data_IF_503388280395
#
_entry.id   IF_503388280395
#
_cell.length_a   1.000
_cell.length_b   1.000
_cell.length_c   1.000
_cell.angle_alpha   90.00
_cell.angle_beta   90.00
_cell.angle_gamma   90.00
#
_symmetry.space_group_name_H-M   'P 1'
#
loop_
_entity.id
_entity.type
_entity.pdbx_description
1 polymer ?
#
# COMPACT_ATOMS: atom_id res chain seq x y z
N UNK A 1 14.96 -32.94 -38.65
CA UNK A 1 13.83 -32.28 -38.07
C UNK A 1 14.03 -33.01 -36.61
N UNK A 2 14.78 -32.91 -35.66
CA UNK A 2 14.91 -33.26 -34.78
C UNK A 2 14.16 -32.49 -33.59
N UNK A 3 12.68 -32.69 -33.16
CA UNK A 3 12.38 -31.84 -32.31
C UNK A 3 13.02 -31.21 -30.81
N UNK A 4 13.46 -29.83 -31.15
CA UNK A 4 13.90 -29.47 -29.89
C UNK A 4 13.23 -29.38 -28.48
N UNK A 5 13.57 -29.01 -27.54
CA UNK A 5 13.23 -29.15 -26.20
C UNK A 5 12.40 -27.57 -26.02
N UNK A 6 11.47 -27.42 -25.59
CA UNK A 6 10.74 -26.14 -25.15
C UNK A 6 11.51 -25.14 -24.44
N UNK A 7 11.47 -23.96 -24.50
CA UNK A 7 12.19 -22.55 -23.89
C UNK A 7 11.84 -23.04 -22.21
N UNK A 8 10.93 -22.94 -21.87
CA UNK A 8 10.30 -23.49 -19.99
C UNK A 8 10.74 -24.87 -19.68
N UNK A 9 11.24 -26.03 -20.93
CA UNK A 9 11.44 -27.10 -19.76
C UNK A 9 13.03 -26.75 -19.76
N UNK A 10 14.13 -26.13 -20.91
CA UNK A 10 15.23 -25.93 -20.80
C UNK A 10 15.64 -24.75 -19.64
N UNK A 11 14.99 -23.60 -19.50
CA UNK A 11 15.08 -23.13 -18.40
C UNK A 11 15.07 -23.59 -16.86
N UNK A 12 13.41 -24.49 -16.91
CA UNK A 12 13.39 -25.31 -15.39
C UNK A 12 14.40 -26.28 -15.17
N UNK A 13 14.79 -27.01 -16.75
CA UNK A 13 16.15 -27.75 -16.29
C UNK A 13 17.56 -27.01 -15.97
N UNK A 14 17.80 -25.68 -16.28
CA UNK A 14 18.91 -25.20 -15.77
C UNK A 14 18.56 -24.32 -14.35
N UNK A 15 17.12 -24.55 -13.67
CA UNK A 15 17.28 -23.89 -12.79
C UNK A 15 17.00 -25.31 -11.42
N UNK A 16 17.24 -26.23 -12.30
CA UNK A 16 17.05 -27.44 -12.09
C UNK A 16 15.12 -27.57 -10.92
N UNK A 17 14.37 -26.86 -11.29
CA UNK A 17 13.22 -27.63 -10.97
C UNK A 17 12.55 -28.92 -11.61
N UNK A 18 13.20 -28.97 -12.48
CA UNK A 18 12.53 -30.62 -13.10
C UNK A 18 12.44 -31.53 -12.30
N UNK A 19 11.42 -32.20 -12.20
CA UNK A 19 11.32 -33.93 -11.57
C UNK A 19 11.98 -34.84 -12.19
N UNK A 20 13.31 -35.46 -11.14
CA UNK A 20 14.09 -36.32 -11.78
C UNK A 20 14.34 -37.44 -12.77
N UNK A 21 12.94 -37.75 -13.43
CA UNK A 21 12.43 -38.31 -14.28
C UNK A 21 12.48 -37.36 -15.81
N UNK A 22 12.06 -36.51 -15.86
CA UNK A 22 11.81 -35.05 -16.55
C UNK A 22 13.74 -34.81 -16.68
N UNK A 23 14.34 -34.59 -15.95
CA UNK A 23 15.64 -34.07 -15.81
C UNK A 23 16.52 -35.03 -16.56
N UNK A 24 16.40 -36.46 -16.18
CA UNK A 24 17.13 -37.10 -17.17
C UNK A 24 17.00 -37.31 -18.47
N UNK A 25 15.63 -37.76 -18.81
CA UNK A 25 14.91 -36.83 -20.30
C UNK A 25 16.08 -35.95 -21.09
N UNK A 26 15.53 -35.10 -20.26
CA UNK A 26 16.41 -33.80 -21.11
C UNK A 26 17.90 -33.81 -20.85
N UNK A 27 18.06 -34.84 -19.85
CA UNK A 27 19.96 -34.53 -20.34
C UNK A 27 20.44 -35.83 -21.58
N UNK A 28 19.51 -36.74 -21.48
CA UNK A 28 19.80 -37.24 -22.86
C UNK A 28 19.56 -37.06 -24.13
N UNK A 29 18.30 -35.92 -23.94
CA UNK A 29 18.31 -34.62 -25.23
C UNK A 29 19.73 -34.16 -25.32
N UNK A 30 19.99 -33.32 -24.19
CA UNK A 30 21.03 -32.15 -24.52
C UNK A 30 22.70 -32.96 -24.74
N UNK A 31 22.84 -34.13 -24.67
CA UNK A 31 23.64 -35.13 -25.22
C UNK A 31 23.80 -35.38 -26.52
N UNK A 32 23.04 -35.32 -27.42
CA UNK A 32 22.62 -35.43 -28.59
C UNK A 32 22.35 -34.00 -29.40
N UNK A 33 21.64 -32.90 -28.90
CA UNK A 33 21.07 -31.88 -29.04
C UNK A 33 21.67 -30.66 -29.09
N UNK A 34 22.76 -30.54 -30.11
CA UNK A 34 23.88 -29.05 -30.18
C UNK A 34 23.34 -27.98 -30.10
N UNK A 35 21.72 -27.75 -30.62
CA UNK A 35 21.07 -26.75 -30.74
C UNK A 35 20.78 -26.38 -29.36
N UNK A 36 20.16 -27.65 -28.84
CA UNK A 36 19.70 -27.14 -26.91
C UNK A 36 21.39 -26.82 -26.20
N UNK A 37 21.90 -27.36 -26.48
CA UNK A 37 23.04 -27.14 -25.60
C UNK A 37 23.93 -25.52 -25.69
N UNK A 38 23.47 -25.07 -27.12
CA UNK A 38 23.58 -23.65 -27.41
C UNK A 38 22.60 -22.68 -26.75
N UNK A 39 21.90 -23.14 -26.52
CA UNK A 39 20.76 -22.72 -25.79
C UNK A 39 20.68 -22.31 -24.00
N UNK A 40 21.38 -23.48 -23.50
CA UNK A 40 21.48 -23.98 -22.39
C UNK A 40 22.62 -23.43 -22.03
N UNK A 41 23.77 -22.77 -22.77
CA UNK A 41 24.61 -22.06 -23.06
C UNK A 41 24.78 -20.14 -22.68
N UNK A 42 23.51 -20.32 -23.62
CA UNK A 42 22.99 -18.75 -23.29
C UNK A 42 22.29 -18.38 -22.12
N UNK A 43 21.74 -19.39 -21.43
CA UNK A 43 21.48 -19.08 -20.05
C UNK A 43 22.92 -19.07 -18.88
N UNK A 44 23.33 -19.29 -19.10
CA UNK A 44 24.86 -19.77 -18.06
C UNK A 44 25.36 -17.77 -18.72
N UNK A 45 25.55 -18.10 -19.46
CA UNK A 45 26.08 -16.55 -19.92
C UNK A 45 25.17 -15.53 -19.58
N UNK A 46 23.59 -15.64 -19.42
CA UNK A 46 23.19 -14.52 -18.98
C UNK A 46 23.09 -14.72 -17.10
N UNK A 47 22.61 -16.09 -16.37
CA UNK A 47 23.10 -15.52 -15.44
C UNK A 47 24.61 -14.79 -14.49
N UNK A 48 25.43 -15.68 -15.21
CA UNK A 48 26.46 -14.45 -14.66
C UNK A 48 26.96 -13.41 -15.30
N UNK A 49 26.11 -12.60 -15.93
CA UNK A 49 25.91 -11.22 -16.09
C UNK A 49 25.25 -11.20 -15.47
N UNK A 50 24.09 -11.82 -14.92
CA UNK A 50 22.96 -11.09 -13.67
C UNK A 50 23.06 -11.47 -12.51
N UNK A 51 24.40 -12.22 -11.97
CA UNK A 51 25.19 -12.41 -11.07
C UNK A 51 25.40 -10.52 -10.00
N UNK A 52 24.63 -9.83 -10.32
CA UNK A 52 24.50 -8.16 -9.35
C UNK A 52 23.75 -8.89 -8.10
N UNK A 53 24.65 -8.68 -7.09
CA UNK A 53 24.38 -8.95 -5.55
C UNK A 53 23.47 -7.47 -5.49
N UNK A 54 22.24 -7.85 -4.96
CA UNK A 54 21.08 -7.07 -5.15
C UNK A 54 20.58 -6.99 -3.93
N UNK A 55 21.20 -5.50 -3.78
CA UNK A 55 21.26 -5.42 -2.23
C UNK A 55 20.28 -4.88 -0.90
N UNK A 56 19.49 -5.72 -0.48
CA UNK A 56 18.28 -5.79 -0.25
C UNK A 56 17.65 -4.93 0.96
N UNK A 57 18.53 -4.28 1.58
CA UNK A 57 18.81 -3.08 2.42
C UNK A 57 18.46 -1.49 1.16
N UNK A 58 19.38 -1.92 0.22
CA UNK A 58 18.73 -0.82 -0.71
C UNK A 58 17.56 -0.82 -1.25
N UNK A 59 17.13 -2.00 -1.61
CA UNK A 59 15.31 -1.96 -2.24
C UNK A 59 15.02 -2.23 -0.95
N UNK A 60 14.77 -2.39 0.47
CA UNK A 60 13.75 -1.69 1.55
C UNK A 60 14.08 -0.40 1.64
N UNK A 61 15.21 0.74 1.39
CA UNK A 61 15.15 1.87 1.68
C UNK A 61 14.62 2.42 0.36
N UNK A 62 14.46 1.95 -0.83
CA UNK A 62 14.06 2.69 -1.99
C UNK A 62 12.26 2.56 -1.92
N UNK A 63 12.08 1.17 -1.67
CA UNK A 63 10.36 1.07 -1.09
C UNK A 63 10.09 1.90 -0.18
N UNK A 64 10.62 2.27 1.16
CA UNK A 64 10.33 2.87 2.29
C UNK A 64 10.06 4.00 1.41
N UNK A 65 10.55 4.92 0.56
CA UNK A 65 11.19 6.21 0.66
C UNK A 65 10.07 6.25 -0.40
N UNK A 66 9.69 5.52 -1.29
CA UNK A 66 8.22 5.59 -2.10
C UNK A 66 6.99 5.52 -1.47
N UNK A 67 6.96 4.74 -0.70
CA UNK A 67 5.91 4.74 0.35
C UNK A 67 5.44 5.43 0.94
N UNK A 68 6.79 6.54 1.75
CA UNK A 68 6.77 7.98 2.83
C UNK A 68 6.03 9.14 1.62
N UNK A 69 6.38 9.26 0.23
CA UNK A 69 6.14 9.78 -1.03
C UNK A 69 4.38 9.64 -0.93
N UNK A 70 3.78 8.76 -0.63
CA UNK A 70 2.38 8.26 -0.96
C UNK A 70 1.75 8.52 0.34
N UNK A 71 1.56 10.41 0.50
CA UNK A 71 0.28 10.33 1.48
C UNK A 71 -0.68 10.38 0.07
N UNK A 72 -1.63 9.57 1.11
CA UNK A 72 -3.08 9.44 -0.32
C UNK A 72 -3.39 10.74 0.27
N UNK A 73 -4.28 11.00 -1.27
CA UNK A 73 -5.11 11.94 -1.14
C UNK A 73 -6.64 12.30 0.11
N UNK A 74 -6.42 10.72 0.31
CA UNK A 74 -7.47 10.88 1.08
C UNK A 74 -6.89 11.79 2.74
N UNK A 75 -5.91 11.42 3.09
CA UNK A 75 -5.33 12.20 4.26
C UNK A 75 -5.00 13.95 4.46
N UNK A 76 -5.62 14.44 3.33
CA UNK A 76 -5.96 16.33 2.89
C UNK A 76 -7.17 16.33 3.31
N UNK A 77 -8.26 15.09 3.09
CA UNK A 77 -9.38 15.17 3.11
C UNK A 77 -9.61 14.90 4.35
N UNK A 78 -9.30 13.71 5.34
CA UNK A 78 -9.55 13.83 6.71
C UNK A 78 -9.07 15.24 7.01
N UNK A 79 -7.61 15.61 7.22
CA UNK A 79 -7.99 16.92 8.03
C UNK A 79 -8.51 18.20 8.07
N UNK A 80 -8.93 18.16 6.60
CA UNK A 80 -10.47 18.62 6.39
C UNK A 80 -11.44 18.97 6.84
N UNK A 81 -11.94 17.49 7.00
CA UNK A 81 -13.43 17.35 7.41
C UNK A 81 -13.04 17.43 8.75
N UNK A 82 -12.33 17.11 9.84
CA UNK A 82 -11.73 16.80 11.22
C UNK A 82 -12.14 18.00 11.89
N UNK A 83 -11.30 19.71 10.98
CA UNK A 83 -11.63 20.64 11.24
C UNK A 83 -13.09 21.33 11.09
N UNK A 84 -13.56 21.17 9.80
CA UNK A 84 -14.74 21.40 9.93
C UNK A 84 -16.02 20.90 10.74
N UNK A 85 -16.00 19.69 11.39
CA UNK A 85 -16.44 18.78 12.17
C UNK A 85 -16.28 19.71 13.67
N UNK A 86 -15.13 20.16 14.18
CA UNK A 86 -14.56 20.38 15.61
C UNK A 86 -15.37 22.27 15.11
N UNK A 87 -15.33 22.97 14.29
CA UNK A 87 -15.89 24.11 13.74
C UNK A 87 -17.61 24.36 14.30
N UNK A 88 -18.01 22.84 13.39
CA UNK A 88 -19.77 23.30 13.77
C UNK A 88 -19.71 22.81 15.22
N UNK A 89 -19.64 21.84 15.62
CA UNK A 89 -19.86 21.06 16.89
C UNK A 89 -19.63 22.29 17.89
N UNK A 90 -18.20 22.90 18.14
CA UNK A 90 -17.71 24.43 18.74
C UNK A 90 -18.97 25.25 18.58
N UNK A 91 -19.49 25.20 17.33
CA UNK A 91 -20.20 26.58 17.29
C UNK A 91 -21.70 26.37 17.74
N UNK A 92 -22.30 25.11 17.48
CA UNK A 92 -23.73 24.53 18.23
C UNK A 92 -23.62 24.67 20.15
N UNK A 93 -22.32 24.07 20.51
CA UNK A 93 -22.04 24.57 21.67
C UNK A 93 -21.87 25.34 22.34
N UNK A 94 -21.28 26.58 21.50
CA UNK A 94 -21.70 28.22 21.66
C UNK A 94 -22.75 28.61 21.84
N UNK A 95 -23.52 28.33 20.76
CA UNK A 95 -25.07 28.84 20.85
C UNK A 95 -25.85 28.29 21.39
N UNK A 96 -25.60 27.28 22.01
CA UNK A 96 -26.73 26.30 23.34
C UNK A 96 -26.44 26.93 24.63
N UNK A 97 -24.86 27.64 24.96
CA UNK A 97 -24.88 28.48 26.36
C UNK A 97 -25.55 29.77 25.99
N UNK A 98 -25.01 30.56 24.75
CA UNK A 98 -25.72 31.68 24.94
C UNK A 98 -27.59 31.87 24.16
N UNK A 99 -28.00 31.05 24.36
CA UNK A 99 -29.34 30.83 24.38
C UNK A 99 -29.77 30.75 26.01
N UNK A 100 -29.67 29.78 26.92
CA UNK A 100 -29.47 29.38 28.02
C UNK A 100 -29.23 30.53 28.79
N UNK A 101 -28.32 31.63 28.27
CA UNK A 101 -27.62 32.73 29.40
C UNK A 101 -29.22 33.92 29.23
N UNK A 102 -29.52 34.05 28.00
CA UNK A 102 -30.35 34.78 27.41
C UNK A 102 -32.01 34.60 28.08
N UNK A 103 -31.91 32.72 27.86
CA UNK A 103 -33.85 33.01 28.72
C UNK A 103 -33.47 32.80 30.37
N UNK A 104 -32.43 32.97 30.78
CA UNK A 104 -32.20 32.99 32.54
C UNK A 104 -32.45 34.31 32.79
N UNK A 105 -31.88 35.33 32.08
CA UNK A 105 -31.82 36.90 32.06
C UNK A 105 -33.20 37.13 32.19
N UNK A 106 -34.12 36.35 30.98
CA UNK A 106 -35.64 37.17 31.01
C UNK A 106 -36.42 36.58 31.97
N UNK A 107 -36.16 35.37 32.50
CA UNK A 107 -37.10 34.52 33.81
C UNK A 107 -36.42 35.79 35.23
N UNK A 108 -35.63 36.21 35.22
CA UNK A 108 -34.71 36.81 36.28
C UNK A 108 -35.43 38.46 36.04
N UNK A 109 -36.02 38.72 35.03
CA UNK A 109 -36.62 40.01 34.84
C UNK A 109 -38.28 40.05 35.03
N UNK A 110 -38.64 38.88 34.97
CA UNK A 110 -40.53 38.54 35.20
C UNK A 110 -40.47 38.08 36.35
N UNK A 111 -39.48 37.56 37.47
CA UNK A 111 -39.75 37.10 38.65
C UNK A 111 -39.93 38.40 39.83
N UNK A 112 -38.57 39.36 39.49
CA UNK A 112 -38.56 40.75 39.92
C UNK A 112 -39.47 41.78 39.32
N UNK A 113 -39.94 41.47 38.52
CA UNK A 113 -41.29 42.34 37.52
C UNK A 113 -42.71 41.72 38.56
N UNK A 114 -42.83 40.53 39.06
CA UNK A 114 -44.10 40.00 40.00
C UNK A 114 -43.96 40.33 41.65
N UNK A 115 -42.66 40.34 42.32
CA UNK A 115 -42.61 41.24 43.50
C UNK A 115 -42.94 42.18 43.66
N UNK A 116 -42.84 43.43 42.84
CA UNK A 116 -42.91 44.77 43.76
C UNK A 116 -44.68 44.87 43.28
N UNK A 117 -45.54 44.25 43.71
CA UNK A 117 -47.00 44.99 43.41
C UNK A 117 -46.78 45.85 45.49
N UNK A 118 -47.07 47.14 45.04
CA UNK A 118 -47.03 47.97 46.35
C UNK A 118 -48.64 47.59 47.12
N UNK A 119 -48.48 47.57 48.41
CA UNK A 119 -49.38 47.10 49.38
C UNK A 119 -49.72 48.42 49.96
#
# INVERSE_FOLDING_TARGET
MQNCLDEVVLSAYYDRELPGAEQEQVAEHLASCAACQRRLESYRILAEGAAVEVDGAGLARAVRLRLAGQRPLLWRWAVAFGAALALIVGGYLYHTEATLAAEREALLHQQLGATWEPL
#
